data_IF_739557730989
#
_entry.id   IF_739557730989
#
_cell.length_a   1.000
_cell.length_b   1.000
_cell.length_c   1.000
_cell.angle_alpha   90.00
_cell.angle_beta   90.00
_cell.angle_gamma   90.00
#
_symmetry.space_group_name_H-M   'P 1'
#
loop_
_entity.id
_entity.type
_entity.pdbx_description
1 polymer ?
#
# COMPACT_ATOMS: atom_id res chain seq x y z
N UNK A 1 5.13 19.28 1.74
CA UNK A 1 5.60 18.96 0.06
C UNK A 1 6.86 18.24 -0.35
N UNK A 2 6.80 17.24 -0.85
CA UNK A 2 8.40 16.76 -1.75
C UNK A 2 8.07 17.54 -2.43
N UNK A 3 9.85 18.03 -3.72
CA UNK A 3 9.86 18.73 -3.77
C UNK A 3 9.06 18.26 -5.34
N UNK A 4 8.49 18.96 -6.38
CA UNK A 4 8.24 18.54 -7.98
C UNK A 4 9.26 17.82 -8.40
N UNK A 5 9.86 17.26 -8.06
CA UNK A 5 10.61 16.82 -9.20
C UNK A 5 10.98 15.16 -10.05
N UNK A 6 10.98 15.24 -10.86
CA UNK A 6 10.65 14.34 -12.03
C UNK A 6 11.59 13.06 -11.39
N UNK A 7 12.33 13.22 -11.03
CA UNK A 7 13.27 11.89 -10.54
C UNK A 7 12.19 11.47 -9.31
N UNK A 8 12.11 11.92 -8.51
CA UNK A 8 10.53 11.38 -7.22
C UNK A 8 9.67 10.56 -7.51
N UNK A 9 9.22 11.25 -9.20
CA UNK A 9 8.08 10.43 -9.85
C UNK A 9 8.55 8.82 -10.64
N UNK A 10 9.27 9.26 -11.13
CA UNK A 10 10.37 8.06 -11.33
C UNK A 10 10.53 7.06 -10.50
N UNK A 11 11.04 7.42 -9.59
CA UNK A 11 11.63 6.18 -8.07
C UNK A 11 9.96 5.40 -7.79
N UNK A 12 8.96 6.13 -7.83
CA UNK A 12 7.86 5.91 -7.42
C UNK A 12 7.17 4.66 -8.69
N UNK A 13 6.98 5.21 -9.75
CA UNK A 13 6.73 4.44 -10.76
C UNK A 13 7.31 3.37 -10.84
N UNK A 14 8.83 2.93 -10.51
CA UNK A 14 9.54 1.77 -11.00
C UNK A 14 9.99 1.31 -9.47
N UNK A 15 9.05 1.59 -8.53
CA UNK A 15 9.05 0.64 -7.11
C UNK A 15 8.77 -0.65 -6.91
N UNK A 16 9.12 -1.71 -6.85
CA UNK A 16 8.95 -2.96 -6.42
C UNK A 16 8.32 -3.32 -5.69
N UNK A 17 8.61 -2.80 -4.29
CA UNK A 17 7.90 -2.36 -3.09
C UNK A 17 7.68 -1.20 -2.51
N UNK A 18 6.50 -1.18 -1.99
CA UNK A 18 6.54 0.07 -1.05
C UNK A 18 5.79 -0.34 0.45
N UNK A 19 6.09 0.50 1.52
CA UNK A 19 5.62 0.07 2.79
C UNK A 19 5.46 1.09 3.14
N UNK A 20 4.14 1.19 3.31
CA UNK A 20 2.95 2.37 3.68
C UNK A 20 2.73 2.46 4.98
N UNK A 21 3.27 3.39 5.88
CA UNK A 21 3.14 3.91 7.48
C UNK A 21 1.21 4.50 7.30
N UNK A 22 1.11 4.77 8.39
CA UNK A 22 -0.47 5.88 8.52
C UNK A 22 0.39 7.20 8.89
N UNK A 23 0.45 8.16 8.30
CA UNK A 23 0.80 9.47 8.22
C UNK A 23 -0.55 10.07 8.82
N UNK A 24 -0.92 10.54 10.15
CA UNK A 24 -2.13 11.11 10.18
C UNK A 24 -2.31 12.46 9.48
N UNK A 25 -1.37 12.90 9.65
CA UNK A 25 -1.51 14.24 8.78
C UNK A 25 -2.12 14.70 7.13
N UNK A 26 -1.70 13.22 6.13
CA UNK A 26 -1.81 13.43 4.94
C UNK A 26 -2.83 11.83 4.91
N UNK A 27 -3.74 11.76 5.24
CA UNK A 27 -4.67 10.57 4.21
C UNK A 27 -4.93 10.32 2.49
N UNK A 28 -4.28 11.24 2.22
CA UNK A 28 -4.75 11.30 0.89
C UNK A 28 -3.76 10.55 -0.13
N UNK A 29 -2.50 10.12 0.25
CA UNK A 29 -1.55 9.75 -0.66
C UNK A 29 -1.83 7.86 -0.75
N UNK A 30 -2.76 7.23 0.52
CA UNK A 30 -3.10 5.84 0.40
C UNK A 30 -3.96 5.85 -0.69
N UNK A 31 -4.89 6.88 -0.77
CA UNK A 31 -6.20 7.41 -1.89
C UNK A 31 -5.62 7.74 -3.01
N UNK A 32 -4.21 8.35 -3.93
CA UNK A 32 -4.03 8.10 -4.69
C UNK A 32 -3.35 7.01 -5.35
N UNK A 33 -2.75 6.21 -4.15
CA UNK A 33 -2.02 5.15 -4.67
C UNK A 33 -3.26 3.73 -5.08
N UNK A 34 -4.53 4.22 -4.27
CA UNK A 34 -5.57 3.01 -4.21
C UNK A 34 -5.81 3.21 -5.82
N UNK A 35 -6.24 4.92 -6.45
CA UNK A 35 -6.59 4.79 -7.82
C UNK A 35 -5.88 4.58 -8.71
N UNK A 36 -4.40 4.30 -8.71
CA UNK A 36 -3.14 4.17 -9.93
C UNK A 36 -3.25 2.09 -9.63
N UNK A 37 -3.21 1.57 -7.99
CA UNK A 37 -3.17 0.48 -8.36
C UNK A 37 -4.56 -0.77 -8.73
N UNK A 38 -6.03 0.11 -8.19
CA UNK A 38 -6.64 -0.09 -8.28
C UNK A 38 -7.67 0.01 -8.71
N UNK A 39 -7.81 0.72 -10.20
CA UNK A 39 -9.12 1.58 -10.63
C UNK A 39 -10.39 1.31 -10.43
N UNK A 40 -11.62 2.04 -10.05
CA UNK A 40 -12.64 1.74 -9.42
C UNK A 40 -13.02 0.70 -8.37
N UNK A 41 -11.67 0.34 -8.17
CA UNK A 41 -11.72 -0.52 -6.32
C UNK A 41 -11.14 0.25 -5.28
N UNK A 42 -10.72 1.50 -5.59
CA UNK A 42 -10.41 2.81 -4.14
C UNK A 42 -10.71 2.20 -2.92
N UNK A 43 -12.02 1.75 -2.91
CA UNK A 43 -12.32 1.60 -1.47
C UNK A 43 -11.69 0.26 -0.67
N UNK A 44 -10.98 -0.49 -1.89
CA UNK A 44 -11.05 -2.39 -1.49
C UNK A 44 -9.75 -1.59 -0.94
N UNK A 45 -8.40 -0.51 -1.25
CA UNK A 45 -7.38 -0.85 -0.89
C UNK A 45 -7.15 0.72 0.75
N UNK A 46 -7.93 1.01 0.51
CA UNK A 46 -8.68 2.35 1.92
C UNK A 46 -8.66 1.47 3.10
N UNK A 47 -9.67 0.44 2.88
CA UNK A 47 -10.51 -0.51 4.01
C UNK A 47 -9.11 -1.53 4.49
N UNK A 48 -8.10 -1.90 3.81
CA UNK A 48 -6.88 -2.59 3.55
C UNK A 48 -5.54 -2.41 4.36
N UNK A 49 -5.76 -0.35 4.43
CA UNK A 49 -4.60 0.43 4.79
C UNK A 49 -5.29 0.40 6.25
N UNK A 50 -6.70 0.58 6.17
CA UNK A 50 -7.04 1.41 7.68
C UNK A 50 -6.90 -0.05 8.87
N UNK A 51 -7.29 -1.15 8.43
CA UNK A 51 -7.36 -2.46 9.09
C UNK A 51 -5.57 -2.64 8.95
N UNK A 52 -4.95 -2.82 8.19
CA UNK A 52 -3.30 -2.84 8.41
C UNK A 52 -2.44 -2.01 9.24
N UNK A 53 -3.50 -0.77 9.13
CA UNK A 53 -2.34 0.49 10.23
C UNK A 53 -3.26 0.68 11.68
N UNK A 54 -4.39 -0.20 12.16
CA UNK A 54 -5.27 0.12 13.23
C UNK A 54 -4.28 0.41 14.54
N UNK A 55 -3.55 -0.23 14.53
CA UNK A 55 -2.21 0.25 15.44
C UNK A 55 -1.16 1.01 14.88
N UNK A 56 -0.40 1.96 16.03
CA UNK A 56 0.65 2.65 16.13
C UNK A 56 1.65 1.69 15.33
N UNK A 57 2.60 2.52 14.42
CA UNK A 57 3.56 1.45 13.81
C UNK A 57 3.63 0.37 13.10
N UNK A 58 2.56 -0.19 12.71
CA UNK A 58 1.80 -0.46 11.98
C UNK A 58 2.04 -0.26 10.29
N UNK A 59 1.99 -1.01 9.56
CA UNK A 59 1.93 -0.64 7.99
C UNK A 59 0.95 -1.77 7.25
N UNK A 60 1.23 -0.96 5.64
CA UNK A 60 0.85 -2.16 4.59
C UNK A 60 2.19 -2.48 3.62
N UNK A 61 2.32 -3.24 3.28
CA UNK A 61 3.69 -3.73 2.44
C UNK A 61 2.37 -3.78 0.96
N UNK A 62 2.63 -2.82 0.27
CA UNK A 62 2.40 -3.39 -1.40
C UNK A 62 3.43 -3.88 -2.06
N UNK A 63 3.02 -4.99 -2.73
CA UNK A 63 4.04 -4.87 -3.63
C UNK A 63 3.53 -5.49 -5.07
N UNK A 64 4.70 -4.52 -6.06
CA UNK A 64 3.85 -4.00 -7.06
C UNK A 64 5.18 -4.89 -8.05
N UNK A 65 5.62 -5.82 -7.93
CA UNK A 65 6.47 -6.74 -9.28
C UNK A 65 5.24 -7.57 -10.39
N UNK A 66 5.53 -7.30 -11.11
CA UNK A 66 4.54 -7.97 -12.25
C UNK A 66 4.05 -9.15 -11.79
N UNK A 67 5.40 -10.26 -11.42
CA UNK A 67 5.03 -11.63 -11.21
C UNK A 67 4.21 -12.12 -9.75
N UNK A 68 3.85 -10.86 -8.89
CA UNK A 68 3.26 -11.28 -8.00
C UNK A 68 1.48 -10.78 -8.43
N UNK A 69 1.19 -12.51 -7.83
CA UNK A 69 -0.39 -12.74 -7.91
C UNK A 69 -1.17 -11.39 -7.34
N UNK A 70 -2.13 -10.82 -7.85
CA UNK A 70 -3.18 -9.84 -7.49
C UNK A 70 -3.40 -9.86 -6.26
N UNK A 71 -3.78 -11.29 -5.45
CA UNK A 71 -4.19 -12.12 -4.34
C UNK A 71 -3.45 -11.80 -3.32
N UNK A 72 -2.26 -11.34 -3.84
CA UNK A 72 -0.79 -11.62 -2.72
C UNK A 72 0.08 -9.68 -2.81
N UNK A 73 -0.78 -9.04 -3.37
CA UNK A 73 -0.19 -7.56 -3.67
C UNK A 73 -0.44 -6.66 -2.37
N UNK A 74 -1.03 -6.99 -0.96
CA UNK A 74 -1.70 -6.28 0.05
C UNK A 74 -1.14 -7.28 0.67
N UNK A 75 0.03 -6.96 1.82
CA UNK A 75 0.52 -7.59 3.22
C UNK A 75 0.62 -6.72 4.38
N UNK A 76 0.93 -7.23 5.53
CA UNK A 76 1.22 -6.60 6.17
C UNK A 76 1.86 -7.81 7.36
N UNK A 77 2.68 -7.28 8.55
CA UNK A 77 3.23 -8.36 9.38
C UNK A 77 3.81 -9.31 8.43
N UNK A 78 5.10 -8.75 7.51
CA UNK A 78 5.60 -9.82 6.57
C UNK A 78 6.97 -10.09 7.26
N UNK A 79 7.21 -9.52 8.38
CA UNK A 79 8.63 -10.48 8.90
C UNK A 79 8.25 -11.79 9.52
N UNK A 80 9.39 -12.41 10.62
CA UNK A 80 9.24 -13.62 11.36
C UNK A 80 8.59 -12.93 12.36
N UNK A 81 8.23 -14.42 13.09
CA UNK A 81 7.68 -14.31 14.40
C UNK A 81 6.06 -14.05 14.65
N UNK A 82 5.83 -12.93 13.60
CA UNK A 82 4.45 -12.37 13.37
C UNK A 82 3.50 -13.16 12.57
N UNK A 83 2.23 -13.61 12.73
CA UNK A 83 1.16 -13.99 11.36
C UNK A 83 0.77 -12.69 10.90
N UNK A 84 1.27 -12.90 9.15
CA UNK A 84 1.35 -12.38 8.17
C UNK A 84 -0.32 -12.23 7.76
N UNK A 85 -0.89 -11.23 7.39
CA UNK A 85 -1.79 -10.99 6.85
C UNK A 85 -2.13 -10.58 5.05
N UNK A 86 -2.99 -11.10 4.65
CA UNK A 86 -3.12 -10.69 3.32
C UNK A 86 -4.37 -10.46 2.85
N UNK A 87 -4.51 -9.41 2.73
CA UNK A 87 -5.96 -8.36 1.93
C UNK A 87 -6.57 -8.83 0.93
N UNK A 88 -7.80 -9.18 0.49
CA UNK A 88 -8.46 -9.46 -0.60
C UNK A 88 -9.82 -8.72 -0.83
N UNK A 89 -9.69 -8.61 -2.50
CA UNK A 89 -10.93 -8.13 -2.54
C UNK A 89 -12.24 -8.40 -2.39
N UNK A 90 -13.06 -7.83 -1.82
CA UNK A 90 -14.43 -8.57 -1.57
C UNK A 90 -15.18 -9.02 -2.61
N UNK A 91 -16.08 -9.99 -2.96
CA UNK A 91 -16.83 -10.60 -4.17
C UNK A 91 -17.76 -9.99 -4.07
#
# INVERSE_FOLDING_TARGET
MFPKNKVSRIIGLNAQYIVAFKNPRDATQVTHLARQMYPGRVKYMQEAFKDATSCPYDYVLLDLKQETPEHLRLRTNVFPEVVQYTYLPKT
#
